data_IF_690698583419
#
_entry.id   IF_690698583419
#
_cell.length_a   1.000
_cell.length_b   1.000
_cell.length_c   1.000
_cell.angle_alpha   90.00
_cell.angle_beta   90.00
_cell.angle_gamma   90.00
#
_symmetry.space_group_name_H-M   'P 1'
#
loop_
_entity.id
_entity.type
_entity.pdbx_description
1 polymer ?
#
# COMPACT_ATOMS: atom_id res chain seq x y z
N UNK A 1 -4.23 -10.63 19.14
CA UNK A 1 -4.68 -12.32 18.38
C UNK A 1 -4.09 -11.39 16.84
N UNK A 2 -3.59 -12.13 16.38
CA UNK A 2 -2.88 -11.56 14.80
C UNK A 2 -3.46 -12.79 13.60
N UNK A 3 -3.82 -12.16 12.43
CA UNK A 3 -3.81 -13.29 11.87
C UNK A 3 -3.92 -13.13 9.96
N UNK A 4 -2.34 -13.34 9.60
CA UNK A 4 -2.20 -13.08 8.62
C UNK A 4 -2.13 -14.19 7.41
N UNK A 5 -3.48 -14.44 6.17
CA UNK A 5 -3.04 -15.17 5.32
C UNK A 5 -3.70 -14.74 4.18
N UNK A 6 -3.74 -14.59 3.20
CA UNK A 6 -4.45 -13.62 1.65
C UNK A 6 -5.37 -15.07 1.56
N UNK A 7 -6.15 -14.73 0.49
CA UNK A 7 -7.35 -15.57 0.20
C UNK A 7 -8.76 -15.24 0.86
N UNK A 8 -8.60 -15.40 2.31
CA UNK A 8 -9.28 -14.28 3.21
C UNK A 8 -9.64 -13.35 3.64
N UNK A 9 -9.13 -12.24 3.38
CA UNK A 9 -8.47 -11.14 4.10
C UNK A 9 -9.62 -10.22 4.60
N UNK A 10 -9.42 -10.16 5.67
CA UNK A 10 -10.98 -8.74 6.47
C UNK A 10 -10.11 -7.66 6.00
N UNK A 11 -10.66 -7.28 4.92
CA UNK A 11 -10.70 -5.97 4.90
C UNK A 11 -10.34 -4.83 5.99
N UNK A 12 -8.89 -4.19 5.39
CA UNK A 12 -8.41 -3.43 6.73
C UNK A 12 -9.02 -1.62 6.27
N UNK A 13 -9.04 -0.51 7.42
CA UNK A 13 -8.88 1.06 6.93
C UNK A 13 -7.88 1.50 7.43
N UNK A 14 -7.79 2.53 6.85
CA UNK A 14 -6.87 3.88 7.34
C UNK A 14 -7.72 5.06 7.86
N UNK A 15 -8.58 4.57 8.87
CA UNK A 15 -9.02 5.50 9.80
C UNK A 15 -8.43 5.97 10.82
N UNK A 16 -7.67 5.92 11.51
CA UNK A 16 -6.95 5.88 13.03
C UNK A 16 -5.09 5.59 11.99
N UNK A 17 -5.02 5.87 10.63
CA UNK A 17 -3.70 6.35 10.44
C UNK A 17 -3.51 7.89 11.31
N UNK A 18 -2.30 7.66 11.93
CA UNK A 18 -1.94 9.07 12.26
C UNK A 18 -1.95 10.33 11.33
N UNK A 19 -1.72 11.16 10.93
CA UNK A 19 -1.36 12.64 10.76
C UNK A 19 0.20 12.52 10.53
N UNK A 20 1.01 12.52 9.38
CA UNK A 20 2.48 12.40 9.06
C UNK A 20 2.82 12.29 7.33
N UNK A 21 4.00 11.99 7.03
CA UNK A 21 4.65 11.63 5.97
C UNK A 21 4.86 9.93 5.52
N UNK A 22 4.36 9.50 5.11
CA UNK A 22 4.20 7.91 4.69
C UNK A 22 4.75 7.97 3.29
N UNK A 23 5.45 7.12 2.82
CA UNK A 23 6.25 6.14 1.89
C UNK A 23 5.68 5.08 1.71
N UNK A 24 5.40 4.60 0.97
CA UNK A 24 4.88 3.13 0.06
C UNK A 24 5.85 2.26 -0.36
N UNK A 25 6.02 1.46 0.08
CA UNK A 25 7.46 -0.06 -0.26
C UNK A 25 6.72 -1.30 -0.06
N UNK A 26 7.89 -2.09 -0.25
CA UNK A 26 7.08 -3.51 -0.75
C UNK A 26 6.46 -4.01 -1.22
N UNK A 27 5.11 -4.87 -0.72
CA UNK A 27 3.89 -5.43 -1.46
C UNK A 27 3.28 -4.45 -1.91
N UNK A 28 3.40 -3.07 -1.37
CA UNK A 28 2.52 -1.83 -1.61
C UNK A 28 2.97 -1.49 -3.06
N UNK A 29 4.25 -1.31 -3.16
CA UNK A 29 4.89 -0.98 -4.37
C UNK A 29 5.72 0.49 -3.77
N UNK A 30 5.42 1.23 -5.09
CA UNK A 30 6.79 2.59 -4.84
C UNK A 30 5.96 4.02 -4.63
N UNK A 31 4.84 3.84 -5.07
CA UNK A 31 3.61 4.88 -5.11
C UNK A 31 2.44 4.47 -5.29
N UNK A 32 1.31 5.84 -4.79
CA UNK A 32 0.01 5.95 -4.93
C UNK A 32 -0.52 5.60 -6.71
N UNK A 33 -1.43 4.71 -7.07
CA UNK A 33 -1.81 4.68 -8.27
C UNK A 33 -2.78 6.08 -8.72
N UNK A 34 -2.34 6.50 -10.07
CA UNK A 34 -2.97 8.15 -10.32
C UNK A 34 -4.09 7.18 -11.23
N UNK A 35 -4.48 5.91 -11.32
CA UNK A 35 -5.63 5.74 -11.84
C UNK A 35 -6.77 4.95 -11.24
N UNK A 36 -7.63 4.91 -11.30
CA UNK A 36 -9.12 4.18 -10.39
C UNK A 36 -8.80 2.94 -10.16
N UNK A 37 -8.57 2.90 -8.56
CA UNK A 37 -8.18 0.74 -8.71
C UNK A 37 -9.70 0.62 -8.15
N UNK A 38 -9.62 -0.65 -8.92
CA UNK A 38 -11.08 -1.41 -8.74
C UNK A 38 -11.14 -2.07 -7.19
N UNK A 39 -13.00 -2.19 -6.76
CA UNK A 39 -12.62 -2.36 -5.28
C UNK A 39 -12.39 -3.59 -5.03
N UNK A 40 -12.16 -4.15 -3.75
CA UNK A 40 -11.40 -4.93 -2.66
C UNK A 40 -10.40 -5.07 -3.30
N UNK A 41 -9.77 -3.94 -3.51
CA UNK A 41 -7.83 -4.24 -3.50
C UNK A 41 -6.83 -3.71 -2.55
N UNK A 42 -6.04 -3.81 -2.51
CA UNK A 42 -4.93 -3.28 -1.43
C UNK A 42 -5.36 -3.37 -0.13
N UNK A 43 -6.33 -4.85 0.13
CA UNK A 43 -6.38 -4.99 1.67
C UNK A 43 -7.63 -4.05 1.82
N UNK A 44 -8.36 -3.34 1.18
CA UNK A 44 -9.55 -2.19 1.43
C UNK A 44 -10.71 -2.87 0.51
N UNK A 45 -11.78 -2.80 1.39
CA UNK A 45 -13.59 -2.42 0.55
C UNK A 45 -13.05 -1.63 -0.91
N UNK A 46 -12.67 0.42 -0.28
CA UNK A 46 -12.74 1.13 -1.43
C UNK A 46 -11.15 1.66 -1.28
N UNK A 47 -10.35 1.22 -2.20
CA UNK A 47 -9.00 1.76 -2.37
C UNK A 47 -8.65 3.33 -2.83
N UNK A 48 -7.87 3.79 -2.25
CA UNK A 48 -7.49 4.95 -2.65
C UNK A 48 -6.46 5.25 -3.51
N UNK A 49 -7.04 6.00 -4.81
CA UNK A 49 -6.03 6.52 -5.34
C UNK A 49 -5.51 7.97 -5.96
N UNK A 50 -4.59 8.40 -6.32
CA UNK A 50 -4.04 10.00 -6.66
C UNK A 50 -5.03 10.47 -7.50
N UNK A 51 -5.21 11.33 -7.82
CA UNK A 51 -6.65 12.13 -7.85
C UNK A 51 -5.48 13.43 -9.01
N UNK A 52 -4.64 13.27 -10.33
CA UNK A 52 -3.93 13.34 -11.22
C UNK A 52 -2.44 12.98 -11.35
N UNK A 53 -1.75 13.84 -11.62
CA UNK A 53 0.26 13.12 -11.78
C UNK A 53 0.64 13.32 -10.27
N UNK A 54 1.46 12.81 -9.60
CA UNK A 54 2.44 12.78 -9.10
C UNK A 54 3.37 14.44 -9.31
N UNK A 55 3.98 15.01 -8.65
CA UNK A 55 4.89 16.16 -8.99
C UNK A 55 6.52 15.76 -9.25
N UNK A 56 6.91 16.92 -9.84
CA UNK A 56 8.05 16.68 -10.22
C UNK A 56 9.14 17.04 -9.13
N UNK A 57 10.44 16.57 -8.83
CA UNK A 57 11.33 16.89 -7.93
C UNK A 57 11.59 18.84 -7.83
N UNK A 58 11.38 19.13 -8.77
CA UNK A 58 10.87 20.30 -9.37
C UNK A 58 10.31 21.71 -8.23
N UNK A 59 8.78 20.85 -8.06
CA UNK A 59 7.88 21.19 -7.49
C UNK A 59 7.71 21.39 -6.27
N UNK A 60 8.48 20.70 -5.17
CA UNK A 60 8.59 20.62 -4.03
C UNK A 60 7.28 19.83 -3.43
N UNK A 61 6.64 20.55 -2.53
CA UNK A 61 5.39 20.10 -1.20
C UNK A 61 3.78 20.79 -1.98
N UNK A 62 3.32 19.49 -3.08
CA UNK A 62 2.26 20.41 -3.33
C UNK A 62 0.77 19.98 -3.27
N UNK A 63 -0.34 20.49 -3.32
CA UNK A 63 -1.34 20.09 -2.62
C UNK A 63 -1.83 18.27 -3.66
N UNK A 64 -2.62 17.42 -3.14
CA UNK A 64 -3.12 16.93 -4.20
C UNK A 64 -4.61 15.91 -3.20
N UNK A 65 -5.29 15.26 -4.44
CA UNK A 65 -6.45 15.17 -3.72
C UNK A 65 -6.49 13.54 -4.16
N UNK A 66 -6.71 12.56 -2.97
CA UNK A 66 -6.88 11.49 -2.86
C UNK A 66 -8.13 10.91 -2.79
N UNK A 67 -8.72 9.80 -4.14
CA UNK A 67 -9.68 9.89 -4.32
C UNK A 67 -10.36 7.88 -3.88
N UNK A 68 -11.26 7.73 -3.44
CA UNK A 68 -11.57 6.25 -3.11
C UNK A 68 -12.60 6.03 -3.97
N UNK A 69 -12.09 4.81 -4.68
CA UNK A 69 -13.38 3.78 -5.55
C UNK A 69 -14.53 3.30 -4.52
N UNK A 70 -15.84 3.23 -5.03
CA UNK A 70 -16.89 2.70 -4.55
C UNK A 70 -17.82 2.29 -5.28
N UNK A 71 -19.09 1.75 -5.45
CA UNK A 71 -20.06 1.75 -5.96
C UNK A 71 -19.70 1.43 -7.78
N UNK A 72 -19.82 2.44 -8.29
CA UNK A 72 -19.86 3.02 -9.87
C UNK A 72 -18.76 4.26 -9.98
N UNK A 73 -18.67 4.88 -8.89
CA UNK A 73 -18.03 6.23 -8.70
C UNK A 73 -16.60 6.01 -8.29
N UNK A 74 -15.95 5.77 -9.17
CA UNK A 74 -14.21 6.20 -8.78
C UNK A 74 -13.89 6.92 -7.75
N UNK A 75 -14.50 8.15 -7.16
CA UNK A 75 -13.90 8.90 -6.28
C UNK A 75 -15.32 9.47 -5.40
N UNK A 76 -15.70 8.39 -5.01
CA UNK A 76 -16.92 8.55 -3.91
C UNK A 76 -16.53 9.30 -3.17
N UNK A 77 -15.74 8.51 -2.57
CA UNK A 77 -15.25 9.35 -1.10
C UNK A 77 -13.91 10.31 -1.59
N UNK A 78 -13.30 11.42 -1.12
CA UNK A 78 -11.69 11.90 -1.18
C UNK A 78 -11.12 12.51 -0.07
N UNK A 79 -10.05 13.04 -0.09
CA UNK A 79 -8.95 13.34 1.13
C UNK A 79 -8.32 13.86 0.55
N UNK A 80 -8.13 15.59 1.17
CA UNK A 80 -6.95 15.79 0.54
C UNK A 80 -5.90 15.75 1.51
N UNK A 81 -4.33 15.85 0.80
CA UNK A 81 -3.24 15.03 1.01
C UNK A 81 -2.06 16.37 0.65
N UNK A 82 -0.48 16.17 1.08
CA UNK A 82 0.34 16.65 0.19
C UNK A 82 1.18 15.98 0.02
N UNK A 83 2.02 16.03 -0.87
CA UNK A 83 2.54 15.19 -1.65
C UNK A 83 4.00 15.88 -2.43
N UNK A 84 4.93 15.20 -2.11
CA UNK A 84 5.84 15.57 -3.22
C UNK A 84 7.33 14.31 -3.19
N UNK A 85 7.87 14.63 -4.29
CA UNK A 85 8.55 13.98 -4.62
C UNK A 85 10.37 13.94 -4.22
N UNK A 86 11.09 13.21 -3.73
CA UNK A 86 12.11 13.22 -3.23
C UNK A 86 13.37 13.16 -4.13
N UNK A 87 13.01 12.59 -5.57
CA UNK A 87 14.34 12.34 -6.22
C UNK A 87 14.58 10.68 -6.45
N UNK A 88 13.43 9.85 -6.43
CA UNK A 88 13.83 8.46 -6.61
C UNK A 88 12.77 7.82 -5.69
N UNK A 89 11.66 8.64 -5.34
CA UNK A 89 10.44 8.04 -3.96
C UNK A 89 9.33 9.28 -3.91
N UNK A 90 8.18 8.28 -3.91
CA UNK A 90 7.35 9.78 -3.52
C UNK A 90 7.10 9.80 -1.72
N UNK A 91 7.01 11.02 -0.58
CA UNK A 91 6.24 10.97 0.24
C UNK A 91 4.93 11.66 0.18
N UNK A 92 4.15 11.16 0.91
CA UNK A 92 2.81 11.58 0.82
C UNK A 92 2.52 12.11 2.50
N UNK A 93 2.06 13.14 2.75
CA UNK A 93 1.95 13.53 3.95
C UNK A 93 0.13 13.19 3.86
N UNK A 94 -0.36 11.76 4.71
CA UNK A 94 -1.43 10.88 4.68
C UNK A 94 -1.80 11.47 6.17
N UNK A 95 -3.47 11.23 6.21
CA UNK A 95 -4.07 11.20 7.99
C UNK A 95 -5.23 10.42 7.81
N UNK A 96 -6.07 10.39 8.78
CA UNK A 96 -7.31 9.37 8.91
C UNK A 96 -8.19 9.65 8.01
N UNK A 97 -8.89 8.78 7.15
CA UNK A 97 -9.55 8.29 6.23
C UNK A 97 -10.97 8.87 6.70
N UNK A 98 -11.89 9.06 5.63
CA UNK A 98 -13.36 9.74 6.33
C UNK A 98 -14.31 8.76 6.91
N UNK A 99 -13.94 7.34 6.46
CA UNK A 99 -14.56 6.11 7.27
C UNK A 99 -13.66 4.49 7.17
N UNK A 100 -14.24 3.97 7.88
CA UNK A 100 -13.43 2.76 7.88
C UNK A 100 -13.78 1.93 6.94
N UNK A 101 -13.99 2.11 5.74
CA UNK A 101 -13.96 1.35 4.34
C UNK A 101 -12.71 1.33 3.80
N UNK A 102 -11.56 2.68 3.85
CA UNK A 102 -10.88 3.26 3.35
C UNK A 102 -9.36 2.92 3.24
N UNK A 103 -8.74 2.81 2.61
CA UNK A 103 -7.43 2.71 2.89
C UNK A 103 -6.56 3.06 1.56
N UNK A 104 -5.44 3.94 1.44
CA UNK A 104 -4.47 4.22 0.83
C UNK A 104 -3.89 3.40 0.07
N UNK A 105 -4.23 3.13 -1.49
CA UNK A 105 -3.26 1.82 -2.39
C UNK A 105 -1.78 2.23 -2.80
N UNK A 106 -1.09 0.98 -2.83
CA UNK A 106 0.31 1.85 -3.90
C UNK A 106 0.15 1.03 -5.16
N UNK A 107 0.53 1.59 -5.96
CA UNK A 107 0.73 0.93 -7.35
C UNK A 107 1.46 -0.64 -7.68
N UNK A 108 1.78 -1.39 -6.80
CA UNK A 108 2.42 -2.70 -7.03
C UNK A 108 0.97 -3.89 -7.00
N UNK A 109 -0.23 -3.67 -6.83
CA UNK A 109 -1.30 -4.21 -6.90
C UNK A 109 -1.03 -6.00 -6.92
N UNK A 110 -0.64 -5.91 -5.49
CA UNK A 110 -0.09 -7.56 -5.56
C UNK A 110 0.53 -9.08 -6.40
N UNK A 111 1.22 -7.97 -7.38
CA UNK A 111 1.73 -8.52 -8.17
C UNK A 111 3.01 -9.00 -7.73
N UNK A 112 3.14 -10.44 -7.00
CA UNK A 112 4.81 -11.16 -6.98
C UNK A 112 5.30 -11.14 -8.29
N UNK A 113 6.21 -10.64 -8.98
CA UNK A 113 6.75 -11.32 -10.39
C UNK A 113 7.35 -12.37 -9.78
N UNK A 114 8.00 -13.53 -10.56
CA UNK A 114 8.44 -14.56 -10.24
C UNK A 114 9.80 -14.71 -9.58
N UNK A 115 10.69 -13.76 -10.01
CA UNK A 115 11.92 -13.11 -8.87
C UNK A 115 11.68 -12.58 -7.84
N UNK A 116 10.25 -12.08 -7.17
CA UNK A 116 10.24 -12.22 -6.22
C UNK A 116 9.48 -13.45 -5.25
N UNK A 117 8.72 -14.41 -5.90
CA UNK A 117 8.29 -15.51 -5.46
C UNK A 117 9.46 -16.46 -4.93
N UNK A 118 10.53 -16.21 -6.03
CA UNK A 118 11.96 -17.06 -5.76
C UNK A 118 12.75 -16.67 -4.55
N UNK A 119 12.66 -15.12 -4.93
CA UNK A 119 13.49 -14.56 -3.48
C UNK A 119 12.60 -15.03 -2.27
N UNK A 120 11.74 -15.20 -2.05
CA UNK A 120 10.48 -15.43 -1.09
C UNK A 120 10.87 -16.92 -0.60
N UNK A 121 10.57 -18.03 -1.57
CA UNK A 121 11.13 -19.16 -1.36
C UNK A 121 12.08 -19.45 -0.94
N UNK A 122 13.25 -18.99 -1.20
CA UNK A 122 14.99 -19.13 -1.09
C UNK A 122 15.09 -18.73 0.28
N UNK A 123 14.89 -17.69 0.77
CA UNK A 123 14.54 -17.05 2.51
C UNK A 123 13.64 -18.15 2.98
N UNK A 124 12.68 -18.24 3.06
CA UNK A 124 11.70 -19.40 3.38
C UNK A 124 12.54 -20.62 3.64
N UNK A 125 13.34 -21.34 2.89
CA UNK A 125 14.10 -22.31 2.43
C UNK A 125 15.46 -22.30 3.74
N UNK A 126 16.10 -21.45 3.78
CA UNK A 126 17.15 -20.67 4.20
C UNK A 126 16.44 -20.83 6.02
N UNK A 127 15.64 -19.79 6.22
CA UNK A 127 14.63 -20.19 7.58
C UNK A 127 14.33 -21.84 8.07
N UNK A 128 14.39 -22.34 7.21
CA UNK A 128 14.21 -23.73 7.69
C UNK A 128 15.10 -25.18 8.07
N UNK A 129 16.20 -24.62 7.04
CA UNK A 129 17.18 -25.46 7.26
C UNK A 129 18.20 -24.89 8.88
N UNK A 130 17.83 -23.45 8.85
CA UNK A 130 18.59 -22.79 10.10
C UNK A 130 17.83 -23.42 11.19
N UNK A 131 16.43 -23.58 11.33
CA UNK A 131 15.72 -24.38 12.32
C UNK A 131 16.26 -25.63 12.86
N UNK A 132 16.02 -26.43 11.21
CA UNK A 132 16.47 -27.77 11.47
C UNK A 132 18.25 -27.90 12.11
N UNK A 133 18.96 -27.29 11.86
CA UNK A 133 20.12 -27.45 12.53
C UNK A 133 20.19 -27.02 14.29
N UNK A 134 19.12 -26.03 14.58
CA UNK A 134 19.08 -25.51 15.98
C UNK A 134 18.55 -26.79 16.61
N UNK A 135 17.31 -27.44 16.08
CA UNK A 135 16.59 -28.53 16.16
C UNK A 135 17.60 -29.97 16.79
N UNK A 136 18.77 -30.30 16.01
CA UNK A 136 19.40 -31.19 15.94
C UNK A 136 20.43 -31.21 17.24
N UNK A 137 20.61 -29.93 17.58
CA UNK A 137 21.60 -29.94 18.78
C UNK A 137 21.05 -29.70 20.10
N UNK A 138 19.58 -29.89 20.56
CA UNK A 138 18.96 -30.44 21.42
C UNK A 138 18.28 -31.63 21.62
#
# INVERSE_FOLDING_TARGET
MGYYNGYYGYFRCDNLLPLGWYRFGGAAGTEMPTSCVGKNRCGTHAPGWLNGSHPRATDGIVHAKVCFHWGYDCCLWSANIRVRNCSGFYVYELGPTPTCYLRYCGNSGGKKNNRQKERQLQETHKYQADRRMVERET
#
